data_IF_808687648098
#
_entry.id   IF_808687648098
#
_cell.length_a   1.000
_cell.length_b   1.000
_cell.length_c   1.000
_cell.angle_alpha   90.00
_cell.angle_beta   90.00
_cell.angle_gamma   90.00
#
_symmetry.space_group_name_H-M   'P 1'
#
loop_
_entity.id
_entity.type
_entity.pdbx_description
1 polymer ?
2 polymer ?
3 polymer ?
4 non-polymer ?
#
loop_
_entity_poly.entity_id
_entity_poly.type
_entity_poly.pdbx_seq_one_letter_code
_entity_poly.pdbx_strand_id
2 'polyribonucleotide' 'GCCGUGGUCUGGUGGCCGG' ?
3 'polyribonucleotide' 'CCGGCCACCAGACCACGGC' ?
#
# COMPACT_ATOMS: atom_id res chain seq x y z
N UNK A 14 8.33 -17.88 -7.53
CA UNK A 14 7.62 -18.08 -6.25
C UNK A 14 6.59 -16.99 -6.04
N UNK A 15 5.36 -17.36 -5.71
CA UNK A 15 4.29 -16.40 -5.51
C UNK A 15 3.84 -16.34 -4.05
N UNK A 16 4.32 -15.34 -3.30
CA UNK A 16 3.95 -15.14 -1.91
C UNK A 16 2.82 -14.13 -1.76
N UNK A 17 1.71 -14.57 -1.16
CA UNK A 17 0.55 -13.70 -0.97
C UNK A 17 0.92 -12.51 -0.09
N UNK A 18 0.54 -11.31 -0.53
CA UNK A 18 0.83 -10.09 0.21
C UNK A 18 -0.38 -9.17 0.23
N UNK A 19 -0.37 -8.19 1.11
CA UNK A 19 -1.48 -7.25 1.20
C UNK A 19 -0.99 -5.83 1.47
N UNK A 20 -1.53 -4.88 0.72
CA UNK A 20 -1.19 -3.48 0.87
C UNK A 20 -2.27 -2.79 1.69
N UNK A 21 -2.16 -2.88 3.01
CA UNK A 21 -3.13 -2.27 3.91
C UNK A 21 -3.36 -0.78 3.62
N UNK A 22 -2.33 -0.12 3.14
CA UNK A 22 -2.40 1.31 2.85
C UNK A 22 -3.18 1.62 1.56
N UNK A 23 -3.44 0.60 0.76
CA UNK A 23 -4.18 0.79 -0.50
C UNK A 23 -5.34 -0.19 -0.65
N UNK A 24 -5.46 -1.11 0.32
CA UNK A 24 -6.52 -2.12 0.30
C UNK A 24 -6.39 -3.06 -0.91
N UNK A 25 -5.15 -3.25 -1.37
CA UNK A 25 -4.88 -4.10 -2.52
C UNK A 25 -4.16 -5.39 -2.11
N UNK A 26 -4.54 -6.49 -2.74
CA UNK A 26 -3.94 -7.78 -2.45
C UNK A 26 -2.92 -8.13 -3.55
N UNK A 27 -1.87 -8.83 -3.17
CA UNK A 27 -0.83 -9.21 -4.10
C UNK A 27 -0.70 -10.73 -4.20
N UNK A 28 -0.33 -11.20 -5.38
CA UNK A 28 -0.15 -12.62 -5.61
C UNK A 28 1.27 -12.89 -6.13
N UNK A 29 1.73 -12.05 -7.05
CA UNK A 29 3.06 -12.19 -7.63
C UNK A 29 4.11 -11.54 -6.72
N UNK A 30 5.35 -12.05 -6.73
CA UNK A 30 6.44 -11.51 -5.91
C UNK A 30 6.74 -10.05 -6.23
N UNK A 31 6.98 -9.77 -7.51
CA UNK A 31 7.28 -8.41 -7.94
C UNK A 31 6.04 -7.52 -7.88
N UNK A 32 4.87 -8.16 -7.87
CA UNK A 32 3.59 -7.45 -7.82
C UNK A 32 3.49 -6.61 -6.55
N UNK A 33 4.05 -7.13 -5.47
CA UNK A 33 4.03 -6.46 -4.18
C UNK A 33 5.10 -5.37 -4.09
N UNK A 34 6.36 -5.80 -4.26
CA UNK A 34 7.52 -4.91 -4.18
C UNK A 34 7.38 -3.67 -5.07
N UNK A 35 6.95 -3.88 -6.30
CA UNK A 35 6.80 -2.79 -7.26
C UNK A 35 5.81 -1.73 -6.76
N UNK A 36 4.73 -2.19 -6.14
CA UNK A 36 3.70 -1.28 -5.64
C UNK A 36 4.15 -0.56 -4.36
N UNK A 37 4.91 -1.24 -3.52
CA UNK A 37 5.37 -0.65 -2.27
C UNK A 37 6.26 0.57 -2.52
N UNK A 38 7.01 0.54 -3.61
CA UNK A 38 7.90 1.65 -3.95
C UNK A 38 7.29 2.51 -5.07
N UNK A 39 5.98 2.40 -5.23
CA UNK A 39 5.29 3.16 -6.26
C UNK A 39 4.75 4.49 -5.79
N UNK A 40 4.28 5.30 -6.73
CA UNK A 40 3.72 6.61 -6.45
C UNK A 40 2.33 6.47 -5.83
N UNK A 41 1.49 5.65 -6.46
CA UNK A 41 0.14 5.41 -5.97
C UNK A 41 0.18 4.48 -4.76
N UNK A 42 0.76 4.99 -3.69
CA UNK A 42 0.95 4.25 -2.45
C UNK A 42 1.67 5.14 -1.45
N UNK A 43 2.76 5.74 -1.91
CA UNK A 43 3.55 6.63 -1.06
C UNK A 43 2.75 7.88 -0.72
N UNK A 44 2.09 8.45 -1.74
CA UNK A 44 1.27 9.63 -1.58
C UNK A 44 -0.10 9.25 -0.99
N UNK A 45 -0.46 7.99 -1.18
CA UNK A 45 -1.71 7.46 -0.66
C UNK A 45 -1.66 7.45 0.86
N UNK A 46 -0.53 6.99 1.38
CA UNK A 46 -0.31 6.92 2.83
C UNK A 46 -0.37 8.32 3.43
N UNK A 47 0.05 9.32 2.66
CA UNK A 47 0.04 10.70 3.11
C UNK A 47 -1.37 11.17 3.44
N UNK A 48 -2.32 10.92 2.53
CA UNK A 48 -3.71 11.34 2.73
C UNK A 48 -4.39 10.47 3.79
N UNK A 49 -4.05 9.18 3.80
CA UNK A 49 -4.63 8.24 4.76
C UNK A 49 -4.15 8.57 6.18
N UNK A 50 -2.84 8.77 6.32
CA UNK A 50 -2.24 9.09 7.61
C UNK A 50 -2.80 10.40 8.14
N UNK A 51 -2.97 11.37 7.24
CA UNK A 51 -3.50 12.67 7.61
C UNK A 51 -4.93 12.52 8.16
N UNK A 52 -5.74 11.73 7.47
CA UNK A 52 -7.12 11.51 7.86
C UNK A 52 -7.21 10.86 9.25
N UNK A 53 -6.37 9.86 9.49
CA UNK A 53 -6.36 9.15 10.77
C UNK A 53 -5.83 10.05 11.89
N UNK A 54 -4.76 10.78 11.61
CA UNK A 54 -4.15 11.67 12.59
C UNK A 54 -5.04 12.86 12.90
N UNK A 55 -5.75 13.36 11.89
CA UNK A 55 -6.65 14.50 12.06
C UNK A 55 -8.00 14.06 12.61
N UNK A 56 -8.27 12.76 12.54
CA UNK A 56 -9.52 12.23 13.03
C UNK A 56 -9.52 12.00 14.53
N UNK A 57 -9.31 13.07 15.28
CA UNK A 57 -9.29 13.00 16.73
C UNK A 57 -9.72 14.32 17.34
X LIG D 1 -0.14 0.49 -1.73
#
# INVERSE_FOLDING_TARGET
STKVEALHQNREMIDPDKFCSLCHATFNDPVMAQQHYVGKKHRKQETKLKLMARYGRLAD
ZN ZN
#
